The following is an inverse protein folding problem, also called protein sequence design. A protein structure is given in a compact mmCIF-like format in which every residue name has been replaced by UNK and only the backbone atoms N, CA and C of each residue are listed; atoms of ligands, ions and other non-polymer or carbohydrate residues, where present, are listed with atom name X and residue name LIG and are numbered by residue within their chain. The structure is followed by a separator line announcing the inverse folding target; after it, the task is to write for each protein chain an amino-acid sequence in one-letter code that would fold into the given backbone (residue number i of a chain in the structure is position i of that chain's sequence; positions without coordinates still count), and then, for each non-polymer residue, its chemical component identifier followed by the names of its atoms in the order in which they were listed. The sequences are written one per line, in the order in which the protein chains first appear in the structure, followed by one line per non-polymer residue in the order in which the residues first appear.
data_IF_079467311640
#
_entry.id   IF_079467311640
#
_cell.length_a   1.000
_cell.length_b   1.000
_cell.length_c   1.000
_cell.angle_alpha   90.00
_cell.angle_beta   90.00
_cell.angle_gamma   90.00
#
_symmetry.space_group_name_H-M   'P 1'
#
loop_
_entity.id
_entity.type
_entity.pdbx_description
1 polymer ?
#
# COMPACT_ATOMS: atom_id res chain seq x y z
N UNK A 1 -0.58 -13.59 -7.87
CA UNK A 1 -0.94 -15.06 -8.41
C UNK A 1 -2.18 -15.66 -8.46
N UNK A 2 -3.16 -15.38 -7.37
CA UNK A 2 -4.82 -15.59 -7.23
C UNK A 2 -5.49 -14.96 -8.71
N UNK A 3 -5.28 -14.05 -8.81
CA UNK A 3 -5.90 -13.75 -10.06
C UNK A 3 -5.78 -13.41 -11.42
N UNK A 4 -4.30 -13.76 -11.29
CA UNK A 4 -3.15 -13.91 -12.60
C UNK A 4 -3.28 -14.19 -14.10
N UNK A 5 -4.66 -14.79 -13.78
CA UNK A 5 -4.99 -16.09 -14.61
C UNK A 5 -4.64 -17.60 -14.87
N UNK A 6 -4.04 -17.85 -13.99
CA UNK A 6 -2.69 -19.34 -14.08
C UNK A 6 -4.05 -20.19 -13.36
N UNK A 7 -4.47 -20.19 -11.97
CA UNK A 7 -5.03 -20.95 -11.11
C UNK A 7 -6.35 -20.85 -11.47
N UNK A 8 -6.98 -19.52 -12.20
CA UNK A 8 -8.28 -19.53 -12.65
C UNK A 8 -8.51 -18.44 -13.77
N UNK A 9 -9.73 -18.99 -15.06
CA UNK A 9 -9.35 -18.30 -16.26
C UNK A 9 -10.17 -16.87 -15.81
N UNK A 10 -9.66 -15.51 -16.63
CA UNK A 10 -10.70 -14.45 -16.53
C UNK A 10 -11.83 -14.27 -16.46
N UNK A 11 -12.10 -15.30 -17.16
CA UNK A 11 -13.77 -15.30 -17.00
C UNK A 11 -14.41 -16.05 -16.10
N UNK A 12 -13.81 -16.57 -15.55
CA UNK A 12 -14.57 -17.14 -14.34
C UNK A 12 -14.35 -16.87 -12.55
N UNK A 13 -14.00 -15.35 -13.08
CA UNK A 13 -13.44 -14.48 -11.87
C UNK A 13 -14.60 -14.07 -11.29
N UNK A 14 -15.00 -13.83 -10.29
CA UNK A 14 -16.01 -12.85 -10.16
C UNK A 14 -15.75 -11.04 -10.40
N UNK A 15 -16.98 -10.25 -11.13
CA UNK A 15 -16.82 -9.26 -11.81
C UNK A 15 -16.12 -8.20 -10.63
N UNK A 16 -16.88 -8.37 -9.65
CA UNK A 16 -16.83 -6.44 -8.98
C UNK A 16 -16.06 -6.21 -8.43
N UNK A 17 -14.78 -6.90 -8.19
CA UNK A 17 -13.40 -6.97 -7.02
C UNK A 17 -12.45 -7.71 -7.86
N UNK A 18 -12.54 -9.11 -8.01
CA UNK A 18 -11.35 -9.62 -8.36
C UNK A 18 -10.76 -9.40 -10.26
N UNK A 19 -12.00 -9.70 -10.41
CA UNK A 19 -11.88 -9.44 -12.09
C UNK A 19 -11.88 -8.14 -12.03
N UNK A 20 -12.29 -6.91 -11.60
CA UNK A 20 -12.12 -5.42 -11.69
C UNK A 20 -11.88 -4.69 -9.87
N UNK A 21 -10.82 -4.02 -9.66
CA UNK A 21 -9.44 -3.58 -10.18
C UNK A 21 -8.56 -5.00 -10.37
N UNK A 22 -8.65 -6.46 -9.08
CA UNK A 22 -7.45 -6.75 -8.47
C UNK A 22 -6.71 -7.15 -9.65
N UNK A 23 -7.35 -8.02 -10.32
CA UNK A 23 -6.72 -8.60 -11.84
C UNK A 23 -5.58 -7.29 -12.59
N UNK A 24 -6.69 -6.12 -12.74
CA UNK A 24 -5.48 -5.05 -13.80
C UNK A 24 -4.57 -4.40 -13.22
N UNK A 25 -4.58 -4.28 -10.96
CA UNK A 25 -3.82 -3.86 -10.82
C UNK A 25 -2.13 -5.32 -10.36
N UNK A 26 -2.61 -6.11 -10.53
CA UNK A 26 -1.58 -7.23 -10.17
C UNK A 26 -0.78 -7.14 -11.30
N UNK A 27 0.61 -7.06 -11.27
CA UNK A 27 1.72 -7.61 -12.40
C UNK A 27 1.59 -8.49 -12.99
N UNK A 28 1.51 -9.98 -12.09
CA UNK A 28 1.72 -11.25 -12.64
C UNK A 28 0.40 -11.44 -13.69
N UNK A 29 -0.43 -10.76 -13.71
CA UNK A 29 -1.60 -10.90 -15.18
C UNK A 29 -1.13 -10.37 -16.16
N UNK A 30 -0.84 -9.15 -16.73
CA UNK A 30 0.05 -8.73 -17.43
C UNK A 30 1.11 -9.91 -17.96
N UNK A 31 1.89 -10.11 -16.90
CA UNK A 31 3.51 -11.11 -17.38
C UNK A 31 2.84 -12.13 -17.15
N UNK A 32 1.96 -13.04 -17.11
CA UNK A 32 1.46 -14.22 -17.69
C UNK A 32 0.56 -13.96 -19.20
N UNK A 33 -0.53 -12.65 -19.53
CA UNK A 33 -0.67 -12.66 -20.66
C UNK A 33 0.59 -12.32 -21.95
N UNK A 34 1.29 -11.12 -21.04
CA UNK A 34 2.86 -11.28 -22.57
C UNK A 34 3.55 -12.41 -22.70
N UNK A 35 3.68 -13.34 -21.67
CA UNK A 35 4.60 -14.30 -21.60
C UNK A 35 3.75 -15.40 -22.34
N UNK A 36 2.49 -15.94 -22.10
CA UNK A 36 1.98 -16.86 -22.97
C UNK A 36 2.04 -16.34 -24.31
N UNK A 37 1.43 -14.87 -24.67
CA UNK A 37 1.83 -14.35 -26.07
C UNK A 37 2.98 -14.83 -26.91
N UNK A 38 3.94 -14.52 -25.89
CA UNK A 38 5.10 -14.96 -27.22
C UNK A 38 5.64 -15.99 -26.87
N UNK A 39 5.40 -17.07 -26.15
CA UNK A 39 5.84 -18.68 -26.34
C UNK A 39 4.99 -18.98 -27.03
N UNK A 40 3.78 -18.79 -27.74
CA UNK A 40 2.71 -19.28 -28.47
C UNK A 40 2.21 -18.68 -29.54
N UNK A 41 2.08 -17.72 -29.77
CA UNK A 41 1.97 -17.09 -31.05
C UNK A 41 3.30 -17.58 -32.25
N UNK A 42 2.38 -17.70 -33.09
CA UNK A 42 3.57 -18.28 -34.57
C UNK A 42 3.95 -19.70 -34.34
N UNK A 43 3.31 -20.35 -33.37
CA UNK A 43 3.60 -22.02 -33.38
C UNK A 43 2.43 -22.91 -33.35
N UNK A 44 2.78 -24.16 -34.19
CA UNK A 44 1.70 -24.98 -34.68
C UNK A 44 1.92 -25.97 -33.39
N UNK A 45 1.34 -27.08 -32.91
CA UNK A 45 0.84 -27.77 -32.01
C UNK A 45 0.44 -29.19 -32.68
N UNK A 46 1.14 -30.37 -32.72
CA UNK A 46 0.29 -31.51 -32.95
C UNK A 46 -1.10 -31.85 -31.93
N UNK A 47 -1.98 -32.44 -32.79
CA UNK A 47 -3.23 -32.74 -32.60
C UNK A 47 -3.07 -34.13 -31.55
N UNK A 48 -4.16 -34.51 -30.69
CA UNK A 48 -4.17 -35.90 -29.75
C UNK A 48 -3.98 -36.81 -30.65
N UNK A 49 -4.53 -37.04 -32.18
CA UNK A 49 -4.87 -37.65 -32.85
C UNK A 49 -4.06 -37.52 -34.08
N UNK A 50 -2.90 -38.44 -34.69
CA UNK A 50 -2.05 -37.85 -36.07
C UNK A 50 -2.63 -37.24 -37.17
N UNK A 51 -4.36 -37.94 -37.47
CA UNK A 51 -5.07 -37.15 -38.68
C UNK A 51 -5.78 -36.21 -38.56
N UNK A 52 -5.31 -35.37 -37.11
CA UNK A 52 -6.25 -34.15 -37.18
C UNK A 52 -5.34 -33.02 -37.48
N UNK A 53 -5.49 -32.10 -38.24
CA UNK A 53 -4.75 -30.66 -38.53
C UNK A 53 -3.99 -30.15 -36.97
N UNK A 54 -2.99 -29.56 -36.91
CA UNK A 54 -2.14 -29.18 -36.07
C UNK A 54 -2.91 -27.71 -35.52
N UNK A 55 -2.84 -27.54 -34.09
CA UNK A 55 -3.28 -26.80 -33.68
C UNK A 55 -2.61 -25.45 -33.88
N UNK A 56 -2.89 -24.35 -34.09
CA UNK A 56 -2.05 -23.38 -33.73
C UNK A 56 -2.29 -22.54 -32.53
N UNK A 57 -1.25 -21.74 -32.15
CA UNK A 57 -1.05 -22.07 -30.97
C UNK A 57 -2.03 -20.11 -30.30
N UNK A 58 -2.52 -19.43 -31.46
CA UNK A 58 -3.53 -18.92 -31.47
C UNK A 58 -4.86 -19.10 -30.36
N UNK A 59 -5.02 -20.35 -31.46
CA UNK A 59 -6.32 -21.03 -30.99
C UNK A 59 -6.19 -20.95 -29.49
N UNK A 60 -5.04 -21.69 -29.42
CA UNK A 60 -4.80 -21.45 -27.71
C UNK A 60 -5.11 -20.62 -26.73
N UNK A 61 -4.03 -19.59 -26.93
CA UNK A 61 -4.56 -18.52 -26.48
C UNK A 61 -5.54 -17.92 -25.97
N UNK A 62 -7.02 -18.03 -27.44
CA UNK A 62 -7.79 -17.55 -27.48
C UNK A 62 -8.86 -18.22 -26.45
N UNK A 63 -9.13 -19.78 -27.08
CA UNK A 63 -10.28 -20.54 -26.31
C UNK A 63 -9.42 -21.20 -25.20
N UNK A 64 -8.61 -21.26 -24.89
CA UNK A 64 -7.79 -22.22 -23.48
C UNK A 64 -7.84 -21.06 -22.52
N UNK A 65 -6.58 -20.08 -23.11
CA UNK A 65 -6.46 -19.35 -21.78
C UNK A 65 -7.25 -18.16 -21.66
N UNK A 66 -8.27 -17.85 -22.78
CA UNK A 66 -8.80 -16.77 -22.94
C UNK A 66 -8.36 -15.51 -23.03
N UNK A 67 -7.47 -15.28 -23.72
CA UNK A 67 -6.61 -14.38 -23.89
C UNK A 67 -6.43 -13.20 -25.29
N UNK A 68 -6.89 -12.53 -25.18
CA UNK A 68 -7.00 -11.08 -26.65
C UNK A 68 -5.53 -11.27 -27.19
N UNK A 69 -6.24 -12.07 -28.33
CA UNK A 69 -4.56 -12.46 -29.65
C UNK A 69 -4.50 -11.15 -30.13
N UNK A 70 -5.59 -9.99 -30.28
CA UNK A 70 -5.40 -8.73 -31.27
C UNK A 70 -5.03 -7.84 -29.94
N UNK A 71 -4.54 -7.65 -29.44
CA UNK A 71 -4.13 -7.36 -28.04
C UNK A 71 -2.28 -7.67 -28.53
N UNK A 72 -1.60 -6.19 -28.83
CA UNK A 72 0.26 -6.94 -28.42
C UNK A 72 0.65 -7.10 -27.32
N UNK A 73 1.26 -7.91 -27.44
CA UNK A 73 2.66 -8.77 -26.67
C UNK A 73 3.10 -7.49 -25.78
N UNK A 74 3.50 -6.31 -26.36
CA UNK A 74 4.13 -5.16 -26.43
C UNK A 74 3.49 -4.04 -25.13
N UNK A 75 1.81 -4.23 -25.26
CA UNK A 75 1.08 -3.37 -24.38
C UNK A 75 1.39 -4.19 -23.02
N UNK A 76 1.24 -4.98 -22.83
CA UNK A 76 1.76 -6.24 -21.30
C UNK A 76 3.18 -5.33 -20.65
N UNK A 77 3.83 -5.62 -21.80
CA UNK A 77 5.48 -5.28 -21.71
C UNK A 77 5.31 -3.53 -21.18
N UNK A 78 4.40 -3.16 -21.77
CA UNK A 78 4.65 -1.36 -21.59
C UNK A 78 3.61 -0.95 -19.85
N UNK A 79 2.75 -1.92 -19.59
CA UNK A 79 1.92 -1.84 -18.82
C UNK A 79 3.02 -1.89 -17.59
N UNK A 80 3.75 -3.20 -17.62
CA UNK A 80 4.33 -3.48 -16.70
C UNK A 80 5.49 -2.93 -16.45
N UNK A 81 6.10 -2.14 -17.35
CA UNK A 81 7.26 -1.40 -17.10
C UNK A 81 6.49 0.21 -16.64
N UNK A 82 5.70 0.70 -16.70
CA UNK A 82 4.34 1.71 -16.33
C UNK A 82 4.16 1.31 -14.80
N UNK A 83 3.85 0.23 -14.01
CA UNK A 83 3.91 -0.15 -12.78
C UNK A 83 4.72 0.11 -12.21
N UNK A 84 5.76 -0.24 -12.51
CA UNK A 84 7.34 -0.34 -11.89
C UNK A 84 7.45 1.52 -11.73
N UNK A 85 7.51 2.24 -12.93
CA UNK A 85 7.82 3.51 -12.48
C UNK A 85 6.54 3.69 -10.99
N UNK A 86 5.48 3.16 -11.49
CA UNK A 86 4.08 4.12 -10.19
C UNK A 86 4.64 3.67 -8.99
N UNK A 87 4.85 2.20 -8.86
CA UNK A 87 5.16 1.86 -7.44
C UNK A 87 6.44 2.62 -7.27
N UNK A 88 7.43 2.97 -7.61
CA UNK A 88 8.84 4.03 -7.09
C UNK A 88 7.74 5.34 -6.89
N UNK A 89 7.24 5.84 -7.28
CA UNK A 89 6.39 7.12 -7.04
C UNK A 89 5.79 6.74 -5.88
N UNK A 90 4.70 6.30 -5.51
CA UNK A 90 4.26 5.62 -4.49
C UNK A 90 5.32 5.22 -3.19
N UNK A 91 5.94 4.43 -3.04
CA UNK A 91 7.15 4.34 -2.47
C UNK A 91 7.67 5.51 -1.89
N UNK A 92 8.47 6.71 -3.26
CA UNK A 92 9.11 7.72 -2.57
C UNK A 92 7.73 8.80 -1.76
N UNK A 93 6.71 9.03 -2.14
CA UNK A 93 5.73 9.44 -1.47
C UNK A 93 5.10 8.86 0.21
N UNK A 94 5.23 7.75 -0.04
CA UNK A 94 5.05 6.96 1.57
C UNK A 94 5.99 7.66 2.01
N UNK A 95 7.34 7.53 1.91
CA UNK A 95 9.01 8.06 2.46
C UNK A 95 8.93 9.17 2.78
N UNK A 96 8.31 10.13 2.18
CA UNK A 96 7.74 11.84 2.34
C UNK A 96 6.94 12.20 3.33
N UNK A 97 5.85 11.35 3.24
CA UNK A 97 4.97 11.24 3.99
C UNK A 97 5.05 11.09 5.43
N UNK A 98 6.07 9.70 5.73
CA UNK A 98 6.68 9.35 7.10
C UNK A 98 7.97 10.26 7.55
N UNK A 99 8.33 10.47 6.70
CA UNK A 99 9.64 11.89 7.21
C UNK A 99 8.63 13.21 7.72
N UNK A 100 8.05 13.95 6.89
CA UNK A 100 7.44 14.97 7.04
C UNK A 100 6.14 14.85 8.03
N UNK A 101 5.23 13.92 7.96
CA UNK A 101 4.05 13.99 8.68
C UNK A 101 3.77 13.29 9.72
N UNK A 102 4.73 12.40 9.98
CA UNK A 102 5.10 11.88 11.26
C UNK A 102 5.52 12.69 12.40
N UNK A 103 6.42 13.66 12.24
CA UNK A 103 6.68 14.58 13.73
C UNK A 103 6.12 15.80 13.55
N UNK A 104 5.64 15.90 12.23
CA UNK A 104 3.98 16.96 12.20
C UNK A 104 3.27 16.55 13.35
N UNK A 105 3.00 15.28 13.13
CA UNK A 105 1.04 15.06 13.43
C UNK A 105 1.77 14.68 14.98
N UNK A 106 3.23 14.14 15.91
CA UNK A 106 3.70 14.12 17.17
C UNK A 106 3.89 15.14 17.61
N UNK A 107 3.67 16.29 17.11
CA UNK A 107 4.33 17.94 17.16
C UNK A 107 2.41 18.16 17.41
N UNK A 108 1.60 18.33 16.48
CA UNK A 108 0.30 18.42 16.91
C UNK A 108 -0.30 18.36 17.72
N UNK A 109 -0.50 16.61 18.48
CA UNK A 109 -0.47 16.15 19.49
C UNK A 109 0.17 16.42 20.58
N UNK A 110 1.57 16.88 21.03
CA UNK A 110 1.84 17.31 21.72
C UNK A 110 1.43 18.77 22.25
N UNK A 111 1.06 19.40 21.26
CA UNK A 111 0.63 20.93 21.33
C UNK A 111 -0.92 21.11 21.69
N UNK A 112 -1.62 19.89 21.46
CA UNK A 112 -2.87 19.89 22.10
C UNK A 112 -2.91 19.09 23.71
N UNK A 113 -2.03 18.45 23.73
CA UNK A 113 -2.12 17.70 25.17
C UNK A 113 -1.54 18.96 26.28
N UNK A 114 -0.42 19.67 25.45
CA UNK A 114 -0.07 20.99 26.34
C UNK A 114 -1.70 22.42 26.93
N UNK A 115 -1.96 22.22 25.66
CA UNK A 115 -3.41 23.28 25.70
C UNK A 115 -4.17 22.32 26.82
N UNK A 116 -4.59 21.40 26.27
CA UNK A 116 -5.51 21.26 27.24
C UNK A 116 -5.23 20.85 28.53
N UNK A 117 -3.89 20.84 29.15
CA UNK A 117 -3.24 20.99 30.72
C UNK A 117 -3.10 22.43 30.78
N UNK A 118 -3.22 23.25 29.38
CA UNK A 118 -2.87 24.96 29.93
C UNK A 118 -4.68 25.71 30.85
N UNK A 119 -5.55 24.45 29.60
CA UNK A 119 -7.35 24.53 30.10
C UNK A 119 -7.04 24.50 31.09
N UNK A 120 -7.04 23.04 31.66
CA UNK A 120 -7.56 22.57 33.10
C UNK A 120 -6.88 23.66 34.36
N UNK A 121 -5.43 23.88 33.68
CA UNK A 121 -4.90 24.86 34.87
C UNK A 121 -5.55 26.31 35.03
N UNK A 122 -5.97 26.92 33.84
CA UNK A 122 -6.49 28.03 34.07
C UNK A 122 -7.58 27.84 34.75
N UNK A 123 -8.42 27.09 34.52
CA UNK A 123 -10.00 26.51 35.30
C UNK A 123 -10.05 25.90 36.68
N UNK A 124 -8.74 25.19 37.24
CA UNK A 124 -7.82 24.70 38.86
C UNK A 124 -7.35 25.84 39.40
N UNK A 125 -6.93 27.22 38.90
CA UNK A 125 -6.85 28.21 39.47
C UNK A 125 -8.27 28.95 39.62
N UNK A 126 -8.43 28.41 40.91
CA UNK A 126 -9.48 28.88 41.82
C UNK A 126 -9.26 30.67 41.99
N UNK A 127 -10.26 31.09 41.92
CA UNK A 127 -10.02 32.75 42.45
C UNK A 127 -8.69 32.94 43.41
N UNK A 128 -8.97 31.78 44.63
CA UNK A 128 -8.47 32.26 45.92
C UNK A 128 -7.23 30.83 46.23
N UNK A 129 -5.92 31.36 46.06
CA UNK A 129 -5.48 31.26 47.35
C UNK A 129 -3.97 30.03 47.62
N UNK A 130 -3.23 30.38 46.21
CA UNK A 130 -1.87 29.85 46.63
C UNK A 130 -0.50 30.36 46.11
N UNK A 131 -0.79 31.85 46.28
CA UNK A 131 0.42 32.95 46.50
C UNK A 131 1.42 31.86 47.74
N UNK A 132 1.88 31.23 47.82
CA UNK A 132 3.14 30.58 48.41
C UNK A 132 4.00 29.55 47.97
N UNK A 133 5.19 30.00 47.20
CA UNK A 133 5.99 28.81 47.29
C UNK A 133 7.08 28.56 48.65
N UNK A 134 7.16 27.73 49.25
CA UNK A 134 7.54 27.54 50.74
C UNK A 134 8.91 27.94 50.09
N UNK A 135 9.72 28.85 50.49
CA UNK A 135 11.30 29.75 50.42
C UNK A 135 11.57 29.09 51.45
N UNK A 136 13.06 28.59 51.14
CA UNK A 136 14.39 27.90 51.97
C UNK A 136 14.44 28.76 53.73
N UNK A 137 14.13 29.56 53.71
CA UNK A 137 14.34 30.52 55.03
C UNK A 137 13.34 30.08 56.39
N UNK A 138 12.01 29.14 55.71
CA UNK A 138 11.68 27.83 57.17
C UNK A 138 11.98 27.34 57.20
N UNK A 139 13.40 27.14 56.57
CA UNK A 139 14.21 25.61 57.59
C UNK A 139 15.48 25.92 58.33
N UNK A 140 15.45 27.29 57.91
CA UNK A 140 16.89 27.86 58.95
C UNK A 140 16.55 28.24 60.38
N UNK A 141 15.15 28.76 60.74
CA UNK A 141 14.53 29.05 61.95
C UNK A 141 14.42 27.52 63.01
N UNK A 142 14.70 26.23 63.30
CA UNK A 142 14.35 25.62 63.72
C UNK A 142 15.71 25.02 64.10
N UNK A 143 17.05 25.83 64.14
CA UNK A 143 18.19 25.40 65.27
C UNK A 143 18.17 25.98 66.62
N UNK A 144 17.55 25.02 67.34
CA UNK A 144 17.98 25.33 69.08
C UNK A 144 19.54 25.45 69.03
N UNK A 145 19.81 26.63 69.76
CA UNK A 145 21.29 26.70 70.33
C UNK A 145 21.24 26.67 71.68
N UNK A 146 21.15 25.24 71.48
CA UNK A 146 21.85 24.22 72.76
C UNK A 146 23.60 24.79 73.40
N UNK A 147 23.36 25.10 74.60
CA UNK A 147 24.17 26.12 75.33
C UNK A 147 25.69 25.03 75.25
#
# INVERSE_FOLDING_TARGET
MLVSGYFRLPNDIPKPVWRYPMSYISFHFWALQGQYQNDLKGLLFDNQSPDQSKIPGEYILEYVFQIDVHRSKWIDLSVIFSMIVIYRIIFFIMIKISEDVTPWIRGYIARRRMQQKNGTQNTTVAPDGLIHSPSLRNYVAGRPTGR
#
